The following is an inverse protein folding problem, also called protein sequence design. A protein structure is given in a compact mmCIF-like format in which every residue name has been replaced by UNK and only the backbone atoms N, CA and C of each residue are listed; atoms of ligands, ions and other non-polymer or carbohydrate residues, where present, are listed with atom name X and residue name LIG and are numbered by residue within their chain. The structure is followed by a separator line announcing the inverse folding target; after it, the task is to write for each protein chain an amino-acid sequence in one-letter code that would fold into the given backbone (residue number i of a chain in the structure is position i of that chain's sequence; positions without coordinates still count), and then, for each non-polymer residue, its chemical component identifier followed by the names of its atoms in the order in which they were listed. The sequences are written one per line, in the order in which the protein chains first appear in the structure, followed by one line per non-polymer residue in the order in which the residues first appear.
data_IF_659319124073
#
_entry.id   IF_659319124073
#
_cell.length_a   1.000
_cell.length_b   1.000
_cell.length_c   1.000
_cell.angle_alpha   90.00
_cell.angle_beta   90.00
_cell.angle_gamma   90.00
#
_symmetry.space_group_name_H-M   'P 1'
#
loop_
_entity.id
_entity.type
_entity.pdbx_description
1 polymer ?
#
# COMPACT_ATOMS: atom_id res chain seq x y z
N UNK A 1 14.27 0.06 -15.50
CA UNK A 1 13.64 0.96 -15.48
C UNK A 1 12.52 1.58 -14.44
N UNK A 2 12.33 2.73 -14.56
CA UNK A 2 12.09 3.93 -13.30
C UNK A 2 10.39 4.56 -13.93
N UNK A 3 9.80 4.67 -13.17
CA UNK A 3 8.83 5.17 -13.70
C UNK A 3 8.19 6.41 -12.94
N UNK A 4 7.69 7.50 -12.54
CA UNK A 4 7.28 8.70 -11.75
C UNK A 4 6.00 8.84 -11.97
N UNK A 5 5.17 9.41 -11.28
CA UNK A 5 4.07 9.93 -10.98
C UNK A 5 3.52 10.50 -10.25
N UNK A 6 3.07 11.71 -10.97
CA UNK A 6 2.01 12.36 -9.65
C UNK A 6 0.52 12.33 -10.08
N UNK A 7 -0.15 12.72 -9.12
CA UNK A 7 -1.63 12.90 -8.93
C UNK A 7 -2.23 14.11 -8.28
N UNK A 8 -2.66 14.78 -8.48
CA UNK A 8 -4.02 15.79 -8.19
C UNK A 8 -4.92 15.63 -8.11
N UNK A 9 -5.57 16.04 -6.45
CA UNK A 9 -7.04 15.93 -6.85
C UNK A 9 -8.09 16.59 -5.92
N UNK A 10 -9.07 16.86 -6.21
CA UNK A 10 -10.03 17.67 -4.87
C UNK A 10 -10.45 16.95 -4.31
N UNK A 11 -11.13 17.17 -3.00
CA UNK A 11 -11.71 16.30 -1.96
C UNK A 11 -12.87 16.77 -2.29
N UNK A 12 -14.37 16.44 -1.85
CA UNK A 12 -15.26 16.69 -1.30
C UNK A 12 -16.10 16.08 -0.32
N UNK A 13 -16.66 16.85 0.64
CA UNK A 13 -17.55 16.13 1.76
C UNK A 13 -19.01 17.09 1.21
N UNK A 14 -20.08 16.29 0.40
CA UNK A 14 -21.33 16.80 0.27
C UNK A 14 -22.35 16.54 1.34
N UNK A 15 -22.62 16.75 2.04
CA UNK A 15 -24.15 16.13 2.80
C UNK A 15 -25.12 17.39 3.48
N UNK A 16 -26.19 17.21 2.87
CA UNK A 16 -27.13 18.04 3.69
C UNK A 16 -26.94 19.95 3.04
N UNK A 17 -26.71 20.27 4.45
CA UNK A 17 -26.05 21.72 4.08
C UNK A 17 -24.73 21.97 3.93
N UNK A 18 -23.84 20.81 4.35
CA UNK A 18 -22.33 20.76 4.52
C UNK A 18 -21.86 20.79 2.68
N UNK A 19 -21.08 21.76 2.86
CA UNK A 19 -20.48 21.36 1.43
C UNK A 19 -18.60 22.08 1.39
N UNK A 20 -17.40 20.83 1.98
CA UNK A 20 -16.92 21.38 2.31
C UNK A 20 -15.47 20.35 1.01
N UNK A 21 -14.54 21.39 1.18
CA UNK A 21 -13.51 20.80 -0.22
C UNK A 21 -11.99 20.71 0.35
N UNK A 22 -11.23 19.65 0.06
CA UNK A 22 -10.14 19.79 0.11
C UNK A 22 -9.16 19.47 -1.06
N UNK A 23 -7.92 19.88 -1.28
CA UNK A 23 -6.99 19.46 -1.88
C UNK A 23 -5.75 18.40 -2.01
N UNK A 24 -6.39 16.95 -2.55
CA UNK A 24 -4.63 16.14 -2.81
C UNK A 24 -3.96 16.02 -3.26
N UNK A 25 -2.97 15.77 -3.12
CA UNK A 25 -1.72 15.24 -4.00
C UNK A 25 -0.16 14.78 -3.74
N UNK A 26 -0.12 13.67 -4.14
CA UNK A 26 1.08 13.24 -4.71
C UNK A 26 2.36 12.62 -5.59
N UNK A 27 3.20 12.49 -5.17
CA UNK A 27 3.96 11.33 -6.00
C UNK A 27 4.28 10.21 -5.90
N UNK A 28 4.77 9.18 -7.00
CA UNK A 28 5.07 8.12 -6.70
C UNK A 28 6.49 7.61 -7.52
N UNK A 29 6.94 6.69 -7.17
CA UNK A 29 8.33 6.31 -8.25
C UNK A 29 8.38 4.63 -8.06
N UNK A 30 8.35 3.90 -8.80
CA UNK A 30 8.55 2.53 -8.65
C UNK A 30 9.82 2.22 -9.53
N UNK A 31 10.44 1.09 -9.80
CA UNK A 31 11.01 0.96 -10.72
C UNK A 31 11.19 -0.85 -10.47
N UNK A 32 12.12 -1.37 -11.30
CA UNK A 32 12.82 -2.81 -11.49
C UNK A 32 14.53 -2.32 -11.80
N UNK A 33 15.33 -2.95 -11.17
CA UNK A 33 16.43 -3.12 -11.62
C UNK A 33 16.89 -4.63 -11.64
N UNK A 34 17.79 -4.84 -12.84
CA UNK A 34 18.63 -6.23 -13.08
C UNK A 34 19.38 -6.09 -11.95
N UNK A 35 20.00 -7.06 -11.29
CA UNK A 35 21.19 -7.40 -10.49
C UNK A 35 21.68 -8.60 -11.15
N UNK A 36 21.45 -9.63 -11.65
CA UNK A 36 22.17 -10.50 -12.75
C UNK A 36 21.21 -10.87 -13.85
N UNK A 37 21.07 -12.11 -14.22
CA UNK A 37 20.80 -13.03 -15.57
C UNK A 37 19.66 -13.67 -14.66
N UNK A 38 19.35 -14.36 -13.32
CA UNK A 38 18.63 -14.56 -13.02
C UNK A 38 17.69 -13.64 -11.64
N UNK A 39 18.06 -12.40 -10.98
CA UNK A 39 17.58 -11.89 -10.29
C UNK A 39 17.11 -10.18 -10.41
N UNK A 40 16.38 -9.55 -10.51
CA UNK A 40 15.90 -8.28 -10.12
C UNK A 40 15.30 -7.93 -8.82
N UNK A 41 15.23 -6.84 -8.24
CA UNK A 41 14.48 -5.35 -7.39
C UNK A 41 13.63 -5.05 -8.00
N UNK A 42 12.70 -4.84 -7.29
CA UNK A 42 11.78 -4.20 -7.20
C UNK A 42 11.22 -2.82 -6.34
N UNK A 43 11.04 -1.81 -6.50
CA UNK A 43 10.59 -1.27 -5.40
C UNK A 43 9.68 -0.17 -6.19
N UNK A 44 8.99 0.51 -4.94
CA UNK A 44 7.74 1.44 -4.85
C UNK A 44 7.83 2.23 -3.33
N UNK A 45 7.80 3.61 -4.01
CA UNK A 45 8.11 4.79 -3.06
C UNK A 45 6.77 5.34 -3.16
N UNK A 46 5.69 6.27 -2.68
CA UNK A 46 4.42 7.11 -2.46
C UNK A 46 4.47 8.15 -1.58
N UNK A 47 4.36 9.32 -1.37
CA UNK A 47 4.20 10.40 -0.36
C UNK A 47 3.04 11.43 -0.99
N UNK A 48 2.44 11.81 -0.23
CA UNK A 48 1.22 12.98 -0.58
C UNK A 48 0.25 13.39 0.68
N UNK A 49 -0.61 13.95 0.58
CA UNK A 49 -1.84 14.24 0.90
C UNK A 49 -3.07 14.20 0.60
N UNK A 50 -3.92 13.19 1.33
CA UNK A 50 -5.45 13.78 0.21
C UNK A 50 -5.23 12.33 -0.58
N UNK A 51 -4.42 11.02 -0.10
CA UNK A 51 -4.05 10.13 -1.40
C UNK A 51 -5.30 8.95 -0.94
N UNK A 52 -5.47 8.78 -0.05
CA UNK A 52 -6.81 7.54 0.44
C UNK A 52 -6.36 6.28 -0.01
N UNK A 53 -7.40 5.79 -1.12
CA UNK A 53 -7.01 4.66 -1.66
C UNK A 53 -6.23 4.47 -2.46
N UNK A 54 -5.81 5.56 -2.86
CA UNK A 54 -4.65 5.34 -4.06
C UNK A 54 -3.40 4.80 -3.85
N UNK A 55 -3.11 5.48 -2.05
CA UNK A 55 -2.23 5.14 -1.27
C UNK A 55 -2.24 3.37 -0.88
N UNK A 56 -2.90 3.55 -0.08
CA UNK A 56 -3.36 1.68 0.66
C UNK A 56 -4.35 1.18 0.86
N UNK A 57 -4.92 1.58 -0.53
CA UNK A 57 -6.45 0.96 -0.69
C UNK A 57 -7.27 1.52 0.56
N UNK A 58 -8.07 0.82 1.82
CA UNK A 58 -8.99 1.33 2.58
C UNK A 58 -7.99 1.56 3.71
N UNK A 59 -7.03 1.17 4.03
CA UNK A 59 -5.99 1.17 5.26
C UNK A 59 -6.24 2.57 6.15
N UNK A 60 -5.68 3.51 4.94
CA UNK A 60 -6.47 4.92 5.48
C UNK A 60 -7.09 6.20 4.63
N UNK A 61 -7.92 6.69 5.76
CA UNK A 61 -9.15 7.31 4.63
C UNK A 61 -8.01 8.70 3.71
N UNK A 62 -8.66 9.91 2.75
CA UNK A 62 -8.40 10.60 2.19
C UNK A 62 -7.90 11.90 2.68
N UNK A 63 -8.72 12.25 3.55
CA UNK A 63 -9.54 13.40 4.14
C UNK A 63 -10.77 13.30 5.09
N UNK A 64 -10.83 14.26 6.56
CA UNK A 64 -11.76 13.95 7.36
C UNK A 64 -12.79 15.19 7.49
N UNK A 65 -14.02 15.10 7.61
CA UNK A 65 -14.83 16.36 7.76
C UNK A 65 -14.53 16.59 9.20
N UNK A 66 -14.43 17.86 9.73
CA UNK A 66 -14.56 18.00 11.09
C UNK A 66 -15.75 19.06 11.62
N UNK A 67 -16.80 18.44 12.23
CA UNK A 67 -18.14 18.85 12.28
C UNK A 67 -17.95 20.39 13.16
N UNK A 68 -16.85 20.48 14.21
CA UNK A 68 -16.73 21.35 15.17
C UNK A 68 -16.12 23.12 13.94
N UNK A 69 -15.28 22.42 13.15
CA UNK A 69 -14.50 23.50 12.44
C UNK A 69 -15.34 23.86 11.19
N UNK A 70 -16.21 23.24 10.65
CA UNK A 70 -16.71 23.21 9.04
C UNK A 70 -15.71 23.03 7.92
N UNK A 71 -14.26 22.08 8.01
CA UNK A 71 -13.40 22.00 7.31
C UNK A 71 -12.94 20.52 6.72
N UNK A 72 -12.69 20.53 6.17
CA UNK A 72 -12.50 18.74 5.47
C UNK A 72 -10.65 18.85 5.40
N UNK A 73 -9.78 18.20 6.17
CA UNK A 73 -8.38 18.12 6.58
C UNK A 73 -8.15 16.67 5.34
N UNK A 74 -6.90 16.94 4.42
CA UNK A 74 -6.38 15.85 3.83
C UNK A 74 -5.45 15.14 5.16
N UNK A 75 -5.60 13.97 4.76
CA UNK A 75 -4.26 12.98 6.11
C UNK A 75 -3.40 12.81 4.75
N UNK A 76 -2.00 13.39 5.13
CA UNK A 76 -0.38 12.69 4.71
C UNK A 76 -0.85 11.26 5.09
N UNK A 77 0.13 10.70 3.79
CA UNK A 77 0.29 9.68 3.42
C UNK A 77 1.94 9.38 3.05
N UNK A 78 2.53 8.34 3.27
CA UNK A 78 3.94 8.02 2.43
C UNK A 78 3.58 6.14 2.83
N UNK A 79 4.16 5.75 1.82
CA UNK A 79 4.74 4.51 1.97
C UNK A 79 5.56 3.96 0.75
N UNK A 80 6.63 2.46 0.95
CA UNK A 80 7.39 2.26 0.02
C UNK A 80 7.11 0.61 0.13
N UNK A 81 8.06 0.01 -0.40
CA UNK A 81 7.55 -1.59 -0.84
C UNK A 81 9.16 -2.17 -1.20
N UNK A 82 9.35 -3.03 -1.28
CA UNK A 82 11.30 -3.55 -2.19
C UNK A 82 10.57 -4.96 -1.87
N UNK A 83 11.03 -5.65 -3.67
CA UNK A 83 10.75 -6.84 -3.29
C UNK A 83 12.30 -7.44 -4.41
N UNK A 84 12.64 -8.81 -3.69
CA UNK A 84 13.68 -9.38 -4.47
C UNK A 84 13.09 -10.56 -4.71
N UNK A 85 13.63 -10.88 -6.40
CA UNK A 85 13.62 -12.03 -7.22
C UNK A 85 13.86 -12.67 -7.63
N UNK A 86 14.92 -13.82 -7.16
CA UNK A 86 14.93 -15.16 -7.96
C UNK A 86 14.78 -15.96 -8.41
N UNK A 87 14.92 -16.41 -9.87
CA UNK A 87 15.22 -17.65 -11.13
C UNK A 87 15.84 -18.43 -10.51
N UNK A 88 15.45 -19.60 -10.05
CA UNK A 88 15.94 -20.94 -9.64
C UNK A 88 16.32 -21.55 -10.56
N UNK A 89 15.30 -21.59 -12.07
CA UNK A 89 15.42 -22.35 -13.13
C UNK A 89 14.24 -21.51 -14.04
N UNK A 90 14.25 -21.71 -15.24
CA UNK A 90 13.52 -21.47 -15.88
C UNK A 90 12.05 -21.83 -15.86
N UNK A 91 11.40 -22.24 -14.70
CA UNK A 91 10.03 -22.92 -14.07
C UNK A 91 9.84 -22.97 -13.03
N UNK A 92 11.21 -22.08 -11.83
CA UNK A 92 10.92 -21.80 -10.21
C UNK A 92 11.58 -20.34 -10.30
N UNK A 93 10.65 -19.87 -9.51
CA UNK A 93 11.13 -18.58 -9.00
C UNK A 93 10.52 -18.53 -7.35
N UNK A 94 11.55 -17.46 -6.94
CA UNK A 94 11.03 -16.93 -5.44
C UNK A 94 11.10 -15.39 -5.67
N UNK A 95 10.23 -15.10 -4.63
CA UNK A 95 10.04 -13.31 -4.23
C UNK A 95 10.20 -13.31 -2.67
N UNK A 96 11.07 -12.49 -2.08
CA UNK A 96 11.20 -11.87 -0.77
C UNK A 96 10.35 -10.29 -0.94
N UNK A 97 9.27 -10.41 -0.10
CA UNK A 97 9.08 -9.04 -0.63
C UNK A 97 8.80 -8.27 0.94
N UNK A 98 8.96 -6.46 1.47
CA UNK A 98 8.82 -5.80 2.50
C UNK A 98 8.19 -4.62 1.85
N UNK A 99 7.03 -4.52 2.58
CA UNK A 99 6.09 -3.36 2.37
C UNK A 99 6.07 -1.90 3.83
N UNK A 100 5.78 -0.85 3.94
CA UNK A 100 5.50 -0.81 4.80
C UNK A 100 4.68 0.80 4.61
N UNK A 101 3.47 1.39 5.54
CA UNK A 101 2.30 2.13 5.29
C UNK A 101 2.75 3.19 6.70
N UNK A 102 2.51 4.43 6.31
CA UNK A 102 2.53 5.40 7.50
C UNK A 102 1.25 6.78 7.06
N UNK A 103 -0.12 6.88 7.78
CA UNK A 103 -0.57 8.03 7.52
C UNK A 103 -0.52 8.76 9.06
N UNK A 104 -0.47 10.27 8.47
CA UNK A 104 -0.29 11.08 9.87
C UNK A 104 -1.42 12.04 9.42
N UNK A 105 -1.95 12.03 10.57
CA UNK A 105 -3.20 13.00 10.86
C UNK A 105 -2.90 14.33 11.57
N UNK A 106 -3.67 15.54 11.26
CA UNK A 106 -3.17 16.91 12.51
C UNK A 106 -3.80 16.49 13.72
N UNK A 107 -3.43 17.07 14.35
CA UNK A 107 -3.93 17.19 15.91
C UNK A 107 -6.13 17.01 16.08
N UNK A 108 -6.29 18.15 14.98
CA UNK A 108 -7.75 18.24 15.34
C UNK A 108 -8.01 17.02 14.57
N UNK A 109 -7.83 17.14 13.46
CA UNK A 109 -8.69 15.63 12.22
C UNK A 109 -8.23 14.69 13.59
N UNK A 110 -7.70 14.18 13.86
CA UNK A 110 -7.47 12.75 15.20
C UNK A 110 -8.21 12.80 16.52
N UNK A 111 -8.64 13.97 16.36
CA UNK A 111 -9.84 14.13 18.15
C UNK A 111 -11.39 13.63 17.09
N UNK A 112 -11.02 14.29 15.41
CA UNK A 112 -12.53 13.64 14.71
C UNK A 112 -12.66 12.11 14.41
N UNK A 113 -11.56 11.63 13.91
CA UNK A 113 -11.71 10.36 13.22
C UNK A 113 -11.50 9.00 14.71
N UNK A 114 -11.22 9.93 15.85
CA UNK A 114 -11.22 8.60 16.78
C UNK A 114 -9.86 7.79 16.34
N UNK A 115 -10.07 6.38 16.73
CA UNK A 115 -8.56 5.59 16.17
C UNK A 115 -8.54 5.27 14.55
N UNK A 116 -7.81 5.47 14.17
CA UNK A 116 -7.44 4.81 12.81
C UNK A 116 -5.64 4.37 13.07
N UNK A 117 -6.02 3.51 11.51
CA UNK A 117 -4.74 3.03 11.03
C UNK A 117 -3.34 4.05 11.09
N UNK A 118 -2.51 3.99 11.97
CA UNK A 118 -1.57 4.93 11.46
C UNK A 118 -0.39 4.26 10.86
N UNK A 119 0.12 3.25 11.33
CA UNK A 119 1.56 2.33 10.82
C UNK A 119 0.75 0.85 10.19
N UNK A 120 1.12 0.49 9.03
CA UNK A 120 1.00 -0.99 8.18
C UNK A 120 2.91 -1.61 8.05
N UNK A 121 2.99 -2.69 8.15
CA UNK A 121 4.26 -3.29 7.41
C UNK A 121 3.87 -4.46 7.43
N UNK A 122 4.65 -5.62 6.25
CA UNK A 122 4.15 -6.59 5.64
C UNK A 122 5.83 -7.41 5.27
N UNK A 123 5.61 -8.61 5.76
CA UNK A 123 7.16 -9.39 4.97
C UNK A 123 6.64 -10.63 4.01
N UNK A 124 6.77 -10.85 2.81
CA UNK A 124 6.37 -12.60 2.26
C UNK A 124 7.00 -12.39 1.54
N UNK A 125 7.25 -14.14 1.60
CA UNK A 125 7.54 -14.99 1.28
C UNK A 125 7.29 -15.76 0.24
N UNK A 126 7.54 -16.07 -1.34
CA UNK A 126 6.41 -16.99 -2.03
C UNK A 126 7.41 -17.89 -2.94
N UNK A 127 7.05 -19.27 -3.38
CA UNK A 127 7.60 -19.88 -4.26
C UNK A 127 6.53 -20.23 -5.46
N UNK A 128 7.07 -19.86 -6.39
CA UNK A 128 6.29 -19.98 -8.13
C UNK A 128 6.89 -21.19 -8.53
N UNK A 129 5.99 -22.42 -9.37
CA UNK A 129 6.57 -23.03 -10.17
C UNK A 129 5.59 -22.64 -11.32
N UNK A 130 6.14 -23.33 -12.52
CA UNK A 130 5.43 -23.21 -13.92
C UNK A 130 5.53 -24.71 -14.43
N UNK A 131 4.27 -25.59 -14.09
CA UNK A 131 4.41 -27.03 -14.65
C UNK A 131 4.43 -27.38 -15.71
N UNK A 132 3.86 -25.99 -16.67
CA UNK A 132 3.71 -26.15 -17.95
C UNK A 132 3.37 -24.51 -18.78
N UNK A 133 3.31 -24.74 -19.75
CA UNK A 133 3.85 -23.20 -20.72
C UNK A 133 1.95 -22.57 -20.10
N UNK A 134 1.19 -23.50 -19.99
CA UNK A 134 -0.39 -23.09 -19.43
C UNK A 134 -0.49 -22.77 -18.07
N UNK A 135 0.17 -23.64 -17.07
CA UNK A 135 -0.16 -23.60 -15.73
C UNK A 135 0.82 -23.30 -14.67
N UNK A 136 0.49 -22.81 -13.91
CA UNK A 136 1.90 -22.27 -12.69
C UNK A 136 0.78 -22.28 -11.63
N UNK A 137 1.89 -22.64 -10.60
CA UNK A 137 1.42 -22.88 -9.06
C UNK A 137 1.96 -22.21 -8.28
N UNK A 138 1.47 -21.37 -7.34
CA UNK A 138 2.28 -21.05 -6.36
C UNK A 138 2.20 -21.09 -4.79
N UNK A 139 2.88 -21.17 -3.96
CA UNK A 139 2.61 -20.61 -2.61
C UNK A 139 3.08 -19.31 -1.58
N UNK A 140 2.64 -18.54 -0.97
CA UNK A 140 3.13 -17.38 -0.42
C UNK A 140 2.55 -17.52 0.95
N UNK A 141 3.81 -17.19 2.06
CA UNK A 141 3.74 -16.93 3.32
C UNK A 141 3.80 -15.46 3.30
N UNK A 142 3.01 -15.03 4.01
CA UNK A 142 3.16 -13.44 4.26
C UNK A 142 3.00 -13.45 6.47
N UNK A 143 3.48 -11.96 6.77
CA UNK A 143 3.28 -11.97 7.72
C UNK A 143 3.10 -9.91 7.59
N UNK A 144 1.85 -9.93 8.50
CA UNK A 144 1.74 -8.56 8.66
C UNK A 144 1.33 -8.20 9.91
N UNK A 145 1.74 -6.76 10.53
CA UNK A 145 0.96 -5.82 11.63
C UNK A 145 0.69 -4.44 11.28
N UNK A 146 -0.16 -4.47 12.26
CA UNK A 146 -1.03 -3.09 11.94
C UNK A 146 -1.21 -2.18 13.05
N UNK A 147 -0.34 -0.93 13.32
CA UNK A 147 -0.58 -0.11 14.79
C UNK A 147 -1.61 1.20 14.06
N UNK A 148 -2.17 1.46 15.35
CA UNK A 148 -3.08 2.51 15.57
C UNK A 148 -2.91 3.53 15.94
N UNK A 149 -2.95 5.05 15.73
CA UNK A 149 -2.70 6.31 16.43
C UNK A 149 -3.19 5.90 17.76
N UNK A 150 -4.11 5.54 18.55
CA UNK A 150 -4.26 4.76 19.95
C UNK A 150 -3.07 3.58 20.35
N UNK A 151 -2.19 3.18 19.80
CA UNK A 151 -1.43 2.25 20.10
C UNK A 151 -1.97 0.99 20.46
N UNK A 152 -3.32 0.75 19.49
CA UNK A 152 -3.33 -0.79 19.80
C UNK A 152 -2.85 -1.32 18.50
N UNK A 153 -2.23 -2.54 18.48
CA UNK A 153 -1.29 -3.71 17.71
C UNK A 153 -2.48 -4.57 17.64
N UNK A 154 -2.01 -5.57 15.86
CA UNK A 154 -2.99 -6.37 15.51
C UNK A 154 -1.52 -6.84 14.95
N UNK A 155 -1.48 -8.15 14.22
CA UNK A 155 -0.62 -8.85 13.76
C UNK A 155 -1.45 -9.70 12.51
N UNK A 156 -0.94 -10.33 11.93
CA UNK A 156 -1.66 -11.31 10.79
C UNK A 156 -0.89 -12.36 10.31
N UNK A 157 -0.73 -13.62 10.08
CA UNK A 157 -0.03 -14.58 9.54
C UNK A 157 -0.36 -15.64 8.81
N UNK A 158 -0.58 -15.38 7.25
CA UNK A 158 -0.93 -16.14 6.48
C UNK A 158 0.03 -17.42 5.49
N UNK A 159 -1.14 -18.30 4.88
CA UNK A 159 -0.41 -19.54 4.04
C UNK A 159 -1.88 -18.85 2.84
N UNK A 160 -0.71 -19.27 1.82
CA UNK A 160 -1.67 -19.18 0.66
C UNK A 160 -1.37 -19.96 -0.55
N UNK A 161 -2.33 -20.74 -1.40
CA UNK A 161 -1.89 -21.62 -2.26
C UNK A 161 -2.67 -20.76 -3.22
N UNK A 162 -1.58 -20.69 -4.35
CA UNK A 162 -2.40 -20.38 -5.73
C UNK A 162 -2.14 -21.13 -7.14
N UNK A 163 -2.83 -21.45 -7.98
CA UNK A 163 -3.08 -21.99 -9.26
C UNK A 163 -3.75 -21.06 -10.66
N UNK A 164 -3.01 -20.99 -11.48
CA UNK A 164 -2.83 -20.54 -13.01
C UNK A 164 -3.05 -21.12 -14.06
N UNK A 165 -3.97 -21.09 -14.80
CA UNK A 165 -4.12 -21.75 -16.01
C UNK A 165 -4.50 -20.52 -16.93
N UNK A 166 -3.83 -21.13 -18.34
CA UNK A 166 -3.91 -19.71 -19.18
C UNK A 166 -4.34 -20.88 -20.68
N UNK A 167 -5.49 -20.30 -21.40
CA UNK A 167 -6.25 -21.05 -22.19
C UNK A 167 -6.03 -19.88 -23.58
#
# INVERSE_FOLDING_TARGET
HVKVAGIFRQLAYNVGDIDASDTGAGVSVTGKVKVSDTDDIRFTFFTGTGLGRYAALNAAQGAVYNDQTGELSSIASTGYGVAYRHMWTDKARSSIMFSAFDADADEVTKVTMGDYTEKTYSARVNYIYSMSKTMTVGAEYAYAKRETDAGLEGDMSRVQFSAKYAF
#
